data_IF_268606081085
#
_entry.id   IF_268606081085
#
_cell.length_a   1.000
_cell.length_b   1.000
_cell.length_c   1.000
_cell.angle_alpha   90.00
_cell.angle_beta   90.00
_cell.angle_gamma   90.00
#
_symmetry.space_group_name_H-M   'P 1'
#
loop_
_entity.id
_entity.type
_entity.pdbx_description
1 polymer ?
#
# COMPACT_ATOMS: atom_id res chain seq x y z
N UNK A 1 -6.59 -73.03 18.73
CA UNK A 1 -6.15 -73.65 16.93
C UNK A 1 -6.85 -73.10 15.92
N UNK A 2 -6.07 -72.30 15.32
CA UNK A 2 -6.33 -71.58 14.35
C UNK A 2 -7.70 -72.11 13.07
N UNK A 3 -8.12 -71.34 12.59
CA UNK A 3 -8.29 -71.80 11.39
C UNK A 3 -8.66 -70.27 10.63
N UNK A 4 -8.01 -69.78 9.92
CA UNK A 4 -8.31 -68.53 8.96
C UNK A 4 -9.16 -68.68 7.93
N UNK A 5 -9.83 -68.10 7.24
CA UNK A 5 -10.39 -68.07 6.01
C UNK A 5 -9.86 -67.50 4.73
N UNK A 6 -9.32 -67.91 4.08
CA UNK A 6 -8.88 -68.23 2.20
C UNK A 6 -8.50 -66.89 1.82
N UNK A 7 -7.51 -66.43 1.79
CA UNK A 7 -7.19 -65.29 0.54
C UNK A 7 -7.43 -64.69 -0.69
N UNK A 8 -8.44 -65.75 -1.55
CA UNK A 8 -9.43 -65.67 -2.39
C UNK A 8 -10.28 -64.25 -2.30
N UNK A 9 -10.87 -64.37 -1.32
CA UNK A 9 -11.94 -63.37 -0.93
C UNK A 9 -11.88 -61.83 -1.24
N UNK A 10 -10.42 -61.67 -0.58
CA UNK A 10 -9.95 -60.04 -0.39
C UNK A 10 -9.89 -59.40 -1.98
N UNK A 11 -9.29 -60.57 -2.91
CA UNK A 11 -8.63 -59.61 -4.27
C UNK A 11 -9.99 -59.54 -5.09
N UNK A 12 -10.76 -60.24 -4.90
CA UNK A 12 -12.62 -59.39 -5.65
C UNK A 12 -13.12 -58.17 -4.93
N UNK A 13 -12.81 -58.22 -3.84
CA UNK A 13 -13.49 -57.11 -3.33
C UNK A 13 -12.67 -55.59 -3.66
N UNK A 14 -11.22 -55.50 -4.02
CA UNK A 14 -10.56 -54.54 -3.70
C UNK A 14 -10.98 -54.06 -5.87
N UNK A 15 -10.69 -55.38 -6.56
CA UNK A 15 -11.01 -55.13 -7.79
C UNK A 15 -12.51 -54.13 -8.47
N UNK A 16 -13.33 -54.73 -7.37
CA UNK A 16 -14.74 -54.11 -7.92
C UNK A 16 -14.68 -52.56 -7.20
N UNK A 17 -14.20 -52.49 -6.26
CA UNK A 17 -13.99 -51.05 -5.27
C UNK A 17 -13.13 -50.27 -6.71
N UNK A 18 -12.07 -50.51 -6.95
CA UNK A 18 -11.17 -49.69 -8.25
C UNK A 18 -12.41 -49.33 -9.28
N UNK A 19 -12.98 -50.31 -10.10
CA UNK A 19 -14.30 -50.10 -11.37
C UNK A 19 -14.59 -49.03 -10.66
N UNK A 20 -15.68 -49.35 -9.69
CA UNK A 20 -16.52 -48.01 -9.30
C UNK A 20 -16.15 -46.81 -9.23
N UNK A 21 -15.00 -46.56 -8.93
CA UNK A 21 -14.05 -45.33 -8.14
C UNK A 21 -13.80 -44.63 -9.83
N UNK A 22 -13.09 -45.44 -11.02
CA UNK A 22 -13.15 -45.15 -12.60
C UNK A 22 -14.66 -44.74 -12.97
N UNK A 23 -15.20 -45.72 -12.87
CA UNK A 23 -16.96 -45.19 -13.52
C UNK A 23 -17.10 -43.77 -12.66
N UNK A 24 -16.94 -43.25 -11.45
CA UNK A 24 -17.63 -42.15 -10.93
C UNK A 24 -16.78 -41.09 -11.36
N UNK A 25 -15.10 -41.18 -11.47
CA UNK A 25 -14.69 -40.40 -12.73
C UNK A 25 -14.91 -39.26 -13.73
N UNK A 26 -15.31 -40.61 -14.75
CA UNK A 26 -15.52 -40.36 -15.90
C UNK A 26 -17.01 -39.29 -15.90
N UNK A 27 -18.00 -39.40 -14.78
CA UNK A 27 -18.97 -38.24 -15.17
C UNK A 27 -18.89 -37.31 -14.53
N UNK A 28 -18.23 -36.26 -13.77
CA UNK A 28 -18.15 -34.95 -13.48
C UNK A 28 -16.99 -34.28 -14.71
N UNK A 29 -17.69 -33.90 -15.71
CA UNK A 29 -17.51 -33.03 -16.70
C UNK A 29 -17.76 -32.72 -17.89
N UNK A 30 -19.00 -31.97 -17.73
CA UNK A 30 -19.73 -31.39 -18.83
C UNK A 30 -20.96 -30.67 -17.93
N UNK A 31 -21.07 -29.21 -18.32
CA UNK A 31 -21.84 -28.76 -18.34
C UNK A 31 -21.80 -26.68 -17.80
N UNK A 32 -21.00 -26.26 -18.81
CA UNK A 32 -20.67 -24.97 -19.19
C UNK A 32 -21.85 -24.40 -20.48
N UNK A 33 -22.22 -23.16 -20.28
CA UNK A 33 -23.02 -22.45 -21.07
C UNK A 33 -23.65 -22.39 -22.00
N UNK A 34 -24.92 -22.46 -21.78
CA UNK A 34 -25.81 -21.02 -22.32
C UNK A 34 -26.81 -20.47 -21.83
N UNK A 35 -27.36 -19.64 -21.47
CA UNK A 35 -28.88 -18.82 -21.21
C UNK A 35 -28.73 -17.41 -21.79
N UNK A 36 -29.49 -17.26 -22.71
CA UNK A 36 -30.14 -16.39 -23.83
C UNK A 36 -30.31 -15.26 -22.56
N UNK A 37 -29.86 -13.53 -22.59
CA UNK A 37 -30.32 -12.56 -22.46
C UNK A 37 -30.91 -12.32 -22.65
N UNK A 38 -32.46 -11.89 -22.31
CA UNK A 38 -33.88 -11.34 -22.46
C UNK A 38 -33.57 -9.92 -22.17
N UNK A 39 -33.73 -8.82 -22.05
CA UNK A 39 -33.48 -7.54 -21.53
C UNK A 39 -34.79 -7.11 -21.69
N UNK A 40 -35.93 -7.25 -20.64
CA UNK A 40 -36.43 -6.31 -20.79
C UNK A 40 -36.66 -5.06 -20.08
N UNK A 41 -36.98 -4.10 -20.48
CA UNK A 41 -36.87 -2.63 -19.73
C UNK A 41 -37.40 -2.41 -18.51
N UNK A 42 -36.61 -2.20 -17.81
CA UNK A 42 -37.42 -1.62 -16.63
C UNK A 42 -36.57 -0.36 -16.15
N UNK A 43 -36.86 0.65 -15.96
CA UNK A 43 -36.18 2.22 -15.47
C UNK A 43 -36.56 2.30 -14.29
N UNK A 44 -35.70 2.12 -13.53
CA UNK A 44 -35.30 2.62 -12.10
C UNK A 44 -34.63 3.89 -11.92
N UNK A 45 -35.11 4.34 -11.28
CA UNK A 45 -34.80 5.77 -10.64
C UNK A 45 -33.81 6.09 -10.70
N UNK A 46 -32.77 6.59 -10.97
CA UNK A 46 -31.38 7.29 -11.09
C UNK A 46 -31.66 8.20 -9.41
N UNK A 47 -31.91 7.60 -8.41
CA UNK A 47 -31.13 8.16 -7.21
C UNK A 47 -30.21 9.05 -7.17
N UNK A 48 -30.20 9.82 -7.09
CA UNK A 48 -28.51 10.83 -7.46
C UNK A 48 -28.14 10.42 -6.30
N UNK A 49 -26.86 10.18 -6.11
CA UNK A 49 -25.29 9.59 -5.26
C UNK A 49 -24.91 11.23 -5.36
N UNK A 50 -25.65 12.20 -4.26
CA UNK A 50 -24.97 13.45 -3.91
C UNK A 50 -23.93 12.45 -3.42
N UNK A 51 -22.78 12.51 -4.35
CA UNK A 51 -21.43 12.32 -3.86
C UNK A 51 -20.98 13.98 -3.64
N UNK A 52 -21.12 14.39 -2.29
CA UNK A 52 -20.60 15.08 -1.74
C UNK A 52 -19.25 14.46 -1.25
N UNK A 53 -18.39 13.97 -2.36
CA UNK A 53 -16.96 14.02 -1.93
C UNK A 53 -16.78 15.23 -0.97
N UNK A 54 -16.48 14.84 0.22
CA UNK A 54 -16.09 16.09 1.27
C UNK A 54 -14.98 16.39 0.80
N UNK A 55 -14.76 17.46 0.08
CA UNK A 55 -13.60 17.90 -0.24
C UNK A 55 -12.01 16.99 0.72
N UNK A 56 -11.33 16.81 0.06
CA UNK A 56 -10.14 15.92 0.59
C UNK A 56 -9.06 17.36 0.97
N UNK A 57 -9.27 18.71 0.12
CA UNK A 57 -8.81 19.63 0.62
C UNK A 57 -8.88 20.32 1.33
N UNK A 58 -8.63 21.13 2.02
CA UNK A 58 -9.16 22.46 2.71
C UNK A 58 -9.67 23.05 2.26
N UNK A 59 -11.26 23.59 3.02
CA UNK A 59 -12.31 24.39 2.61
C UNK A 59 -12.05 25.61 1.82
N UNK A 60 -12.53 25.99 0.33
CA UNK A 60 -12.33 26.91 0.02
C UNK A 60 -10.65 26.96 -0.51
N UNK A 61 -10.10 25.46 -1.13
CA UNK A 61 -9.08 25.59 -1.58
C UNK A 61 -9.01 24.17 -2.41
N UNK A 62 -8.41 24.66 -3.89
CA UNK A 62 -8.59 23.35 -4.57
C UNK A 62 -7.92 22.24 -4.67
N UNK A 63 -8.81 21.00 -5.07
CA UNK A 63 -8.74 19.87 -4.66
C UNK A 63 -8.11 18.94 -5.90
N UNK A 64 -8.04 19.68 -7.15
CA UNK A 64 -7.32 18.64 -7.96
C UNK A 64 -6.09 19.67 -8.65
N UNK A 65 -4.94 18.97 -9.47
CA UNK A 65 -4.28 19.23 -10.74
C UNK A 65 -4.28 18.84 -11.67
N UNK A 66 -5.15 19.07 -13.13
CA UNK A 66 -4.83 17.37 -13.92
C UNK A 66 -6.03 16.35 -12.69
N UNK A 67 -5.31 15.74 -13.53
CA UNK A 67 -5.61 14.01 -12.62
C UNK A 67 -5.77 13.51 -11.44
N UNK A 68 -4.67 14.08 -10.85
CA UNK A 68 -4.11 14.62 -9.30
C UNK A 68 -4.64 15.09 -7.84
N UNK A 69 -5.27 14.29 -7.62
CA UNK A 69 -5.83 14.83 -6.48
C UNK A 69 -5.44 15.14 -5.41
N UNK A 70 -5.77 16.53 -4.27
CA UNK A 70 -4.75 17.17 -3.69
C UNK A 70 -5.38 17.11 -2.19
N UNK A 71 -4.83 16.41 -1.84
CA UNK A 71 -5.72 16.13 -0.08
C UNK A 71 -4.71 17.00 0.77
N UNK A 72 -5.76 17.44 1.61
CA UNK A 72 -4.68 18.41 2.81
C UNK A 72 -3.97 17.51 4.15
N UNK A 73 -2.56 16.91 4.06
CA UNK A 73 -1.96 18.77 4.26
C UNK A 73 -1.50 18.72 3.24
N UNK A 74 -1.66 18.67 1.89
CA UNK A 74 -0.88 19.44 0.91
C UNK A 74 -2.19 20.53 0.23
N UNK A 75 -1.36 21.14 -0.23
CA UNK A 75 -2.16 22.23 -1.08
C UNK A 75 -1.40 23.01 -2.37
N UNK A 76 -2.34 24.03 -2.95
CA UNK A 76 -1.82 24.92 -4.32
C UNK A 76 -2.35 26.29 -3.69
N UNK A 77 -2.37 27.00 -4.52
CA UNK A 77 -2.36 28.46 -4.78
C UNK A 77 -1.40 29.85 -3.88
N UNK A 78 -2.69 29.49 -2.84
CA UNK A 78 -2.39 30.29 -1.17
C UNK A 78 -1.69 29.42 -0.37
N UNK A 79 -1.19 30.54 0.50
CA UNK A 79 -0.09 29.98 1.55
C UNK A 79 -0.95 29.02 2.77
N UNK A 80 -2.30 29.30 2.92
CA UNK A 80 -3.30 28.71 3.72
C UNK A 80 -4.34 27.90 3.54
N UNK A 81 -3.53 27.16 2.14
CA UNK A 81 -4.21 26.13 1.50
C UNK A 81 -2.85 24.16 1.91
N UNK A 82 -1.78 24.91 2.15
CA UNK A 82 -1.34 23.84 3.02
C UNK A 82 -0.38 24.10 4.14
N UNK A 83 -0.26 22.40 4.54
CA UNK A 83 0.17 22.74 5.96
C UNK A 83 1.26 23.91 6.69
N UNK A 84 2.34 23.25 5.48
CA UNK A 84 3.23 24.10 6.09
C UNK A 84 4.01 24.32 3.95
N UNK A 85 5.54 25.09 4.00
CA UNK A 85 6.00 25.27 2.73
C UNK A 85 6.20 23.91 1.88
N UNK A 86 6.79 22.83 2.88
CA UNK A 86 7.04 21.68 2.39
C UNK A 86 6.06 20.75 1.71
N UNK A 87 4.43 21.44 2.23
CA UNK A 87 3.54 20.32 1.71
C UNK A 87 2.90 21.40 -0.02
N UNK A 88 3.49 22.04 -0.17
CA UNK A 88 3.24 22.95 -1.15
C UNK A 88 3.53 22.07 -2.40
N UNK A 89 2.30 22.04 -3.59
CA UNK A 89 2.20 21.39 -4.46
C UNK A 89 2.14 22.40 -5.39
N UNK A 90 2.94 22.97 -6.71
CA UNK A 90 2.71 23.63 -7.94
C UNK A 90 2.29 22.60 -8.89
N UNK A 91 1.29 23.22 -9.25
CA UNK A 91 0.40 23.19 -10.58
C UNK A 91 0.93 23.91 -11.69
N UNK A 92 1.34 23.32 -12.79
CA UNK A 92 1.49 24.18 -14.21
C UNK A 92 0.58 24.07 -14.86
N UNK A 93 0.01 24.85 -15.15
CA UNK A 93 -1.32 24.84 -15.92
C UNK A 93 -0.72 25.12 -17.15
N UNK A 94 0.26 25.15 -18.00
CA UNK A 94 0.98 25.00 -19.37
C UNK A 94 0.82 24.09 -20.12
N UNK A 95 0.61 22.82 -19.63
CA UNK A 95 0.45 21.65 -19.80
C UNK A 95 -1.31 21.06 -20.07
N UNK A 96 -1.48 19.98 -20.83
CA UNK A 96 -3.03 19.97 -21.18
C UNK A 96 -3.34 18.80 -21.10
N UNK A 97 -3.60 17.90 -19.62
CA UNK A 97 -4.18 18.44 -18.70
C UNK A 97 -3.02 19.20 -17.84
N UNK A 98 -3.10 20.22 -16.36
CA UNK A 98 -2.29 20.57 -15.82
C UNK A 98 -1.52 19.48 -15.23
N UNK A 99 -0.46 19.75 -14.96
CA UNK A 99 0.41 18.57 -14.00
C UNK A 99 1.12 18.90 -13.14
N UNK A 100 0.92 18.20 -12.04
CA UNK A 100 1.18 18.61 -10.42
C UNK A 100 2.59 18.06 -10.01
N UNK A 101 3.38 19.08 -9.58
CA UNK A 101 4.85 18.94 -8.94
C UNK A 101 5.24 19.16 -7.62
N UNK A 102 5.72 17.90 -6.93
CA UNK A 102 6.12 18.55 -5.81
C UNK A 102 8.04 19.05 -5.88
N UNK A 103 8.00 20.33 -4.97
CA UNK A 103 9.16 20.97 -4.73
C UNK A 103 10.14 20.20 -4.01
N UNK A 104 11.61 19.92 -4.44
CA UNK A 104 12.70 19.73 -3.22
C UNK A 104 12.94 21.27 -2.75
N UNK A 105 13.35 20.93 -1.39
CA UNK A 105 14.16 22.22 -0.63
C UNK A 105 15.24 22.25 -1.04
N UNK A 106 15.87 21.49 -2.25
CA UNK A 106 17.34 21.82 -2.51
C UNK A 106 17.04 22.19 -3.95
N UNK A 107 17.68 23.26 -4.52
CA UNK A 107 17.93 24.17 -5.91
C UNK A 107 16.19 24.01 -6.47
N UNK A 108 15.14 24.03 -5.96
CA UNK A 108 13.77 24.06 -6.40
C UNK A 108 13.39 23.23 -7.34
N UNK A 109 13.76 22.13 -6.79
CA UNK A 109 13.66 20.57 -8.01
C UNK A 109 12.08 20.56 -8.14
N UNK A 110 11.72 19.92 -9.05
CA UNK A 110 10.42 19.31 -9.67
C UNK A 110 10.09 18.10 -10.05
N UNK A 111 9.43 17.71 -9.31
CA UNK A 111 9.19 16.10 -9.48
C UNK A 111 7.62 15.91 -9.77
N UNK A 112 7.47 15.37 -10.88
CA UNK A 112 6.15 15.17 -11.61
C UNK A 112 5.05 14.22 -10.36
N UNK A 113 4.39 14.34 -9.77
CA UNK A 113 3.38 13.96 -9.40
C UNK A 113 2.81 12.83 -9.71
N UNK A 114 2.57 11.91 -9.93
CA UNK A 114 1.80 10.46 -10.53
C UNK A 114 0.63 10.51 -9.67
N UNK A 115 0.53 9.92 -8.49
CA UNK A 115 -0.66 9.91 -7.26
C UNK A 115 0.15 10.76 -5.83
N UNK A 116 -1.21 11.39 -5.24
CA UNK A 116 -1.22 11.82 -4.12
C UNK A 116 -2.15 11.25 -3.09
N UNK A 117 -1.74 10.79 -1.75
CA UNK A 117 -2.71 10.37 -1.16
C UNK A 117 -2.25 10.99 0.19
N UNK A 118 -3.52 10.85 1.45
CA UNK A 118 -2.96 10.69 2.70
C UNK A 118 -2.25 9.88 3.41
N UNK A 119 -1.42 8.40 2.64
CA UNK A 119 -0.82 7.92 2.92
C UNK A 119 0.74 7.19 1.93
N UNK A 120 0.71 7.97 1.28
CA UNK A 120 1.95 7.63 0.16
C UNK A 120 2.15 9.28 -1.01
N UNK A 121 3.03 9.79 -1.39
CA UNK A 121 3.24 10.44 -2.85
C UNK A 121 4.16 9.00 -3.72
N UNK A 122 3.40 9.56 -4.74
CA UNK A 122 3.92 8.13 -5.41
C UNK A 122 4.55 9.55 -7.04
N UNK A 123 5.90 9.82 -7.11
CA UNK A 123 6.67 10.46 -8.12
C UNK A 123 7.41 9.92 -9.43
N UNK A 124 7.83 10.20 -10.15
CA UNK A 124 8.59 10.14 -11.44
C UNK A 124 9.99 10.73 -10.85
N UNK A 125 11.01 9.96 -10.81
CA UNK A 125 12.36 10.15 -10.88
C UNK A 125 13.28 9.54 -12.27
N UNK A 126 14.85 10.31 -11.93
CA UNK A 126 15.36 9.72 -13.02
C UNK A 126 15.87 8.53 -12.46
N UNK A 127 16.17 7.55 -13.84
CA UNK A 127 16.40 6.69 -13.60
C UNK A 127 18.32 6.85 -14.48
N UNK A 128 18.80 7.37 -14.17
CA UNK A 128 20.53 7.38 -14.72
C UNK A 128 20.69 6.28 -15.54
N UNK A 129 21.72 6.57 -16.38
CA UNK A 129 22.61 5.21 -16.68
C UNK A 129 23.63 5.70 -16.99
N UNK A 130 24.99 5.24 -17.23
CA UNK A 130 26.10 4.53 -17.90
C UNK A 130 26.76 3.67 -18.77
N UNK A 131 26.71 4.81 -20.04
CA UNK A 131 26.71 3.93 -21.52
C UNK A 131 28.28 4.10 -22.41
N UNK A 132 29.15 3.90 -21.29
CA UNK A 132 30.38 4.22 -21.78
C UNK A 132 31.31 3.56 -21.15
N UNK A 133 31.34 2.17 -20.74
CA UNK A 133 32.24 1.72 -19.69
C UNK A 133 33.53 0.86 -20.06
N UNK A 134 34.04 0.84 -21.46
CA UNK A 134 35.09 0.45 -21.88
C UNK A 134 36.31 0.41 -21.69
N UNK A 135 36.72 1.57 -21.05
CA UNK A 135 38.11 2.27 -20.74
C UNK A 135 38.29 1.93 -19.41
N UNK A 136 37.90 2.04 -18.27
CA UNK A 136 38.09 2.29 -16.98
C UNK A 136 37.70 1.12 -15.97
N UNK A 137 39.20 1.08 -15.47
CA UNK A 137 39.51 -0.06 -14.74
C UNK A 137 39.16 0.06 -13.11
N UNK A 138 37.98 1.16 -12.96
CA UNK A 138 37.22 1.65 -11.99
C UNK A 138 36.10 2.76 -12.60
N UNK A 139 35.08 1.90 -12.28
CA UNK A 139 34.07 3.15 -12.49
C UNK A 139 33.66 3.02 -11.07
N UNK A 140 33.52 3.92 -10.46
CA UNK A 140 33.08 4.84 -9.26
C UNK A 140 31.68 5.86 -9.76
N UNK A 141 31.11 5.50 -10.76
CA UNK A 141 30.11 6.40 -10.99
C UNK A 141 29.43 6.84 -10.34
N UNK A 142 29.63 7.98 -9.78
CA UNK A 142 27.93 8.42 -9.20
C UNK A 142 27.09 8.65 -10.34
N UNK A 143 25.98 7.93 -10.06
CA UNK A 143 24.86 8.22 -10.70
C UNK A 143 24.15 9.81 -10.49
N UNK A 144 25.01 10.75 -11.44
CA UNK A 144 24.30 12.47 -10.94
C UNK A 144 23.62 12.46 -12.41
N UNK A 145 21.85 12.81 -11.99
CA UNK A 145 21.38 13.43 -12.50
C UNK A 145 22.13 14.81 -13.73
N UNK A 146 22.03 14.61 -14.79
CA UNK A 146 22.51 15.53 -15.39
C UNK A 146 21.60 16.78 -15.77
N UNK A 147 20.59 16.82 -15.13
CA UNK A 147 20.47 18.60 -15.09
C UNK A 147 21.05 18.98 -13.44
N UNK A 148 21.21 18.71 -12.76
CA UNK A 148 21.73 18.93 -11.46
C UNK A 148 22.89 19.13 -11.02
N UNK A 149 23.46 18.11 -11.80
CA UNK A 149 24.94 17.99 -11.45
C UNK A 149 24.95 16.91 -9.92
N UNK A 150 23.80 17.12 -9.51
CA UNK A 150 23.70 15.82 -8.25
C UNK A 150 23.24 14.65 -8.31
N UNK A 151 23.91 13.87 -7.45
CA UNK A 151 23.91 12.44 -7.44
C UNK A 151 22.57 11.56 -6.61
N UNK A 152 21.85 12.40 -6.26
CA UNK A 152 20.17 12.03 -6.17
C UNK A 152 19.24 12.55 -6.01
N UNK A 153 17.96 12.24 -6.14
CA UNK A 153 16.53 12.93 -5.45
C UNK A 153 17.21 13.17 -4.15
N UNK A 154 16.91 14.86 -3.76
CA UNK A 154 17.40 14.86 -2.41
C UNK A 154 16.13 15.57 -1.84
N UNK A 155 15.87 14.98 -0.43
CA UNK A 155 14.51 15.20 0.34
C UNK A 155 15.08 15.88 1.46
N UNK A 156 16.20 15.95 1.66
CA UNK A 156 16.55 16.17 2.70
C UNK A 156 15.96 17.73 3.30
N UNK A 157 15.39 18.04 4.70
CA UNK A 157 14.99 18.80 5.50
C UNK A 157 13.19 19.33 4.47
N UNK A 158 12.75 18.45 3.92
CA UNK A 158 11.49 18.34 3.02
C UNK A 158 11.07 17.05 4.24
N UNK A 159 9.62 17.13 3.81
CA UNK A 159 8.72 15.99 4.57
C UNK A 159 8.87 14.71 4.18
N UNK A 160 9.39 14.34 3.23
CA UNK A 160 9.44 13.18 2.28
C UNK A 160 10.79 12.61 2.75
N UNK A 161 10.69 10.85 2.53
CA UNK A 161 11.20 10.21 2.67
C UNK A 161 11.29 8.88 1.79
N UNK A 162 12.18 8.21 0.96
CA UNK A 162 11.83 7.44 0.30
C UNK A 162 10.97 5.84 0.93
N UNK A 163 10.10 5.56 0.14
CA UNK A 163 9.87 4.52 1.72
C UNK A 163 10.33 2.50 0.86
N UNK A 164 10.91 2.28 1.96
CA UNK A 164 11.73 1.03 2.15
C UNK A 164 10.92 -0.29 2.05
N UNK A 165 9.50 0.16 2.21
CA UNK A 165 8.64 -1.05 1.80
C UNK A 165 8.26 -1.57 0.53
N UNK A 166 8.01 -0.25 0.08
CA UNK A 166 7.02 -0.07 -1.23
C UNK A 166 8.19 0.03 -2.32
N UNK A 167 9.70 0.71 -2.38
CA UNK A 167 10.69 0.81 -3.04
C UNK A 167 11.59 -0.41 -3.11
N UNK A 168 12.05 -0.69 -4.01
CA UNK A 168 13.61 -1.18 -4.29
C UNK A 168 14.74 -0.83 -4.92
N UNK A 169 15.71 -1.07 -4.07
CA UNK A 169 16.94 -0.91 -5.70
C UNK A 169 17.50 -1.85 -5.97
N UNK A 170 17.48 -1.52 -7.30
CA UNK A 170 17.34 -2.21 -8.63
C UNK A 170 18.91 -1.97 -9.32
N UNK A 171 19.16 -3.67 -9.65
CA UNK A 171 20.95 -2.70 -10.34
C UNK A 171 20.32 -3.92 -11.63
N UNK A 172 20.32 -3.01 -12.92
CA UNK A 172 20.64 -3.85 -14.23
C UNK A 172 21.80 -3.92 -15.03
N UNK A 173 22.79 -4.64 -15.41
CA UNK A 173 23.64 -4.81 -16.29
C UNK A 173 24.37 -6.18 -15.55
N UNK A 174 25.53 -6.59 -16.47
CA UNK A 174 26.30 -8.06 -15.75
C UNK A 174 27.79 -7.41 -15.28
N UNK A 175 28.53 -7.60 -14.14
CA UNK A 175 30.07 -7.80 -13.73
C UNK A 175 29.85 -7.07 -12.64
N UNK A 176 29.04 -5.72 -12.37
CA UNK A 176 28.74 -4.95 -11.75
C UNK A 176 28.51 -5.14 -10.48
N UNK A 177 29.06 -4.10 -9.25
CA UNK A 177 27.88 -4.04 -8.12
C UNK A 177 27.93 -2.91 -7.85
N UNK A 178 26.17 -2.76 -7.65
CA UNK A 178 25.24 -1.39 -7.36
C UNK A 178 25.41 -0.55 -6.09
N UNK A 179 25.51 0.22 -4.98
CA UNK A 179 25.62 0.12 -3.85
C UNK A 179 25.00 1.55 -3.80
N UNK A 180 23.97 1.33 -3.20
CA UNK A 180 23.67 2.74 -2.49
C UNK A 180 23.94 2.83 -0.53
N UNK A 181 24.16 4.20 -0.85
CA UNK A 181 24.78 4.63 0.75
C UNK A 181 24.08 5.69 0.97
N UNK A 182 23.79 6.35 2.21
CA UNK A 182 22.84 7.62 2.67
C UNK A 182 24.11 8.94 2.58
N UNK A 183 24.08 9.78 1.93
CA UNK A 183 24.87 11.22 1.84
C UNK A 183 25.25 11.36 3.77
N UNK A 184 26.65 11.18 4.04
CA UNK A 184 26.96 11.91 4.96
C UNK A 184 26.94 13.78 5.63
N UNK A 185 26.07 13.77 6.43
CA UNK A 185 25.58 15.28 6.06
C UNK A 185 26.03 15.49 8.21
N UNK A 186 27.47 15.77 8.33
CA UNK A 186 27.87 15.91 9.80
C UNK A 186 27.46 17.06 10.12
N UNK A 187 25.85 16.85 11.08
CA UNK A 187 25.72 18.34 11.40
C UNK A 187 25.72 17.85 12.95
N UNK A 188 25.85 16.66 13.56
CA UNK A 188 26.60 16.73 14.81
C UNK A 188 27.70 15.29 14.54
N UNK A 189 28.92 15.56 15.33
CA UNK A 189 29.80 14.51 14.90
C UNK A 189 29.74 13.46 15.94
N UNK A 190 28.75 12.39 15.45
CA UNK A 190 29.13 11.33 15.54
C UNK A 190 29.20 11.00 14.25
N UNK A 191 29.71 9.94 13.98
CA UNK A 191 29.77 8.55 12.94
C UNK A 191 28.65 8.12 12.66
N UNK A 192 27.63 8.26 12.72
CA UNK A 192 26.37 7.42 13.07
C UNK A 192 26.68 6.30 11.50
N UNK A 193 26.38 4.87 12.47
CA UNK A 193 26.25 3.74 11.76
C UNK A 193 25.30 3.40 10.20
N UNK A 194 25.40 4.43 9.53
CA UNK A 194 24.54 4.07 7.95
C UNK A 194 24.65 2.95 7.74
N UNK A 195 23.74 2.34 7.50
CA UNK A 195 23.44 1.20 6.54
C UNK A 195 23.53 1.27 5.05
N UNK A 196 24.75 1.01 4.18
CA UNK A 196 24.79 1.16 3.12
C UNK A 196 24.04 -0.73 2.57
N UNK A 197 23.51 0.21 1.31
CA UNK A 197 23.17 -1.89 1.08
C UNK A 197 23.29 -2.04 -0.49
N UNK A 198 23.78 -2.78 -1.11
CA UNK A 198 24.28 -3.27 -2.34
C UNK A 198 23.52 -4.31 -2.82
N UNK A 199 23.93 -4.51 -4.52
CA UNK A 199 23.69 -5.61 -4.74
C UNK A 199 24.56 -5.65 -5.93
N UNK A 200 24.96 -7.42 -6.31
CA UNK A 200 26.05 -8.13 -6.97
C UNK A 200 25.25 -8.11 -8.18
N UNK A 201 26.05 -8.46 -9.78
CA UNK A 201 25.48 -8.95 -11.02
C UNK A 201 26.30 -9.46 -11.67
N UNK A 202 25.78 -11.18 -11.95
CA UNK A 202 26.88 -11.63 -12.52
C UNK A 202 26.09 -12.64 -13.41
N UNK A 203 27.00 -12.88 -14.93
CA UNK A 203 26.20 -13.61 -15.96
C UNK A 203 26.99 -14.46 -16.57
N UNK A 204 26.53 -15.50 -17.14
CA UNK A 204 27.02 -16.24 -17.89
C UNK A 204 27.17 -16.53 -19.38
N UNK A 205 28.74 -15.78 -19.59
CA UNK A 205 29.35 -15.79 -21.06
C UNK A 205 28.62 -14.58 -21.52
N UNK A 206 29.35 -14.04 -22.90
CA UNK A 206 29.18 -13.08 -23.96
C UNK A 206 27.76 -12.51 -24.59
N UNK A 207 26.85 -13.46 -24.46
CA UNK A 207 25.51 -13.06 -24.79
C UNK A 207 24.47 -12.09 -24.21
N UNK A 208 23.77 -11.63 -24.65
CA UNK A 208 22.94 -10.30 -24.40
C UNK A 208 21.90 -10.90 -23.99
N UNK A 209 21.56 -9.96 -22.58
CA UNK A 209 21.29 -10.87 -21.66
C UNK A 209 19.71 -10.71 -21.44
N UNK A 210 18.63 -11.07 -21.68
CA UNK A 210 17.30 -10.90 -21.74
C UNK A 210 16.92 -10.61 -20.05
N UNK A 211 16.65 -9.75 -19.15
CA UNK A 211 15.92 -9.22 -18.03
C UNK A 211 15.48 -10.57 -17.97
N UNK A 212 16.28 -11.33 -16.51
CA UNK A 212 15.73 -12.41 -15.83
C UNK A 212 14.67 -12.03 -14.86
N UNK A 213 13.40 -13.19 -14.93
CA UNK A 213 12.61 -12.96 -13.89
C UNK A 213 12.62 -14.21 -13.16
N UNK A 214 12.63 -14.47 -11.70
CA UNK A 214 13.17 -13.24 -10.99
C UNK A 214 14.45 -12.73 -10.60
N UNK A 215 14.26 -10.96 -10.90
CA UNK A 215 15.45 -10.32 -10.34
C UNK A 215 16.29 -10.65 -9.49
N UNK A 216 17.38 -12.03 -9.42
CA UNK A 216 18.32 -12.45 -8.38
C UNK A 216 19.77 -11.83 -8.52
N UNK A 217 20.26 -10.95 -8.97
CA UNK A 217 21.67 -11.17 -9.21
C UNK A 217 21.74 -11.97 -10.56
N UNK A 218 21.54 -12.33 -11.53
CA UNK A 218 22.13 -13.05 -12.69
C UNK A 218 21.52 -11.70 -13.73
N UNK A 219 22.53 -10.49 -14.03
CA UNK A 219 22.30 -9.65 -15.07
C UNK A 219 21.21 -8.55 -14.73
N UNK A 220 20.25 -8.87 -13.68
CA UNK A 220 19.24 -8.04 -13.01
C UNK A 220 19.45 -8.48 -10.94
N UNK A 221 19.69 -7.34 -10.08
CA UNK A 221 18.91 -7.60 -9.09
C UNK A 221 18.42 -6.34 -8.50
N UNK A 222 17.42 -6.86 -7.39
CA UNK A 222 16.42 -5.77 -6.72
C UNK A 222 16.88 -6.56 -5.25
N UNK A 223 17.14 -5.24 -4.22
CA UNK A 223 16.91 -5.18 -3.06
C UNK A 223 16.34 -4.34 -2.08
N UNK A 224 16.01 -4.35 -1.44
CA UNK A 224 15.56 -3.22 -0.52
C UNK A 224 16.10 -2.11 0.48
N UNK A 225 15.77 -1.01 -0.23
CA UNK A 225 16.72 0.21 0.36
C UNK A 225 16.76 0.75 1.87
N UNK A 226 17.40 0.90 2.69
CA UNK A 226 17.88 1.34 3.82
C UNK A 226 16.73 2.38 4.19
N UNK A 227 16.16 2.12 5.74
CA UNK A 227 15.29 2.92 6.41
C UNK A 227 15.47 4.45 6.27
N UNK A 228 14.98 5.22 6.54
CA UNK A 228 15.39 6.64 6.79
C UNK A 228 16.01 7.64 5.41
N UNK A 229 16.02 6.96 4.43
CA UNK A 229 16.85 7.44 2.96
C UNK A 229 15.75 8.74 2.42
N UNK A 230 16.53 9.93 2.79
CA UNK A 230 15.55 11.35 2.23
C UNK A 230 17.05 11.68 1.65
N UNK A 231 18.32 11.41 1.43
CA UNK A 231 19.29 12.29 0.56
C UNK A 231 20.38 10.52 0.73
N UNK A 232 20.77 10.56 -0.56
CA UNK A 232 21.96 9.58 -1.02
C UNK A 232 22.91 9.87 -2.07
N UNK A 233 23.42 8.36 -1.86
CA UNK A 233 24.50 8.43 -3.28
C UNK A 233 24.19 6.70 -3.99
N UNK A 234 24.11 7.08 -5.30
CA UNK A 234 24.45 5.90 -6.05
C UNK A 234 25.56 5.42 -6.46
N UNK A 235 26.31 4.40 -6.04
CA UNK A 235 27.61 4.59 -6.75
C UNK A 235 27.65 2.73 -7.78
N UNK A 236 28.15 2.81 -9.01
CA UNK A 236 28.15 0.96 -9.42
C UNK A 236 29.93 1.42 -9.31
N UNK A 237 30.08 -0.26 -8.83
CA UNK A 237 31.65 -0.60 -9.17
C UNK A 237 31.86 -2.07 -9.82
N UNK A 238 32.74 -2.06 -10.48
CA UNK A 238 33.07 -3.60 -11.59
C UNK A 238 33.36 -4.52 -10.16
N UNK A 239 33.02 -5.69 -10.18
CA UNK A 239 32.92 -6.98 -9.25
C UNK A 239 34.58 -7.12 -9.29
N UNK A 240 35.25 -7.08 -10.93
CA UNK A 240 36.35 -7.03 -10.74
C UNK A 240 37.21 -6.69 -11.70
N UNK A 241 38.63 -6.18 -11.46
CA UNK A 241 39.49 -4.92 -12.23
C UNK A 241 39.80 -5.69 -14.00
N UNK A 242 39.16 -7.04 -14.63
CA UNK A 242 39.83 -7.42 -15.48
C UNK A 242 38.33 -8.02 -15.89
N UNK A 243 36.86 -7.85 -15.66
CA UNK A 243 35.45 -8.25 -15.64
C UNK A 243 35.20 -7.06 -17.03
N UNK A 244 34.61 -7.91 -18.31
CA UNK A 244 33.90 -7.16 -18.69
C UNK A 244 32.78 -6.84 -18.71
N UNK A 245 32.52 -5.74 -18.38
CA UNK A 245 30.27 -5.27 -18.23
C UNK A 245 29.89 -5.86 -19.49
N UNK A 246 29.01 -5.95 -19.12
CA UNK A 246 27.93 -6.57 -19.89
C UNK A 246 26.45 -6.37 -20.46
N UNK A 247 26.12 -5.27 -20.89
CA UNK A 247 24.97 -4.79 -21.09
C UNK A 247 23.48 -5.62 -21.43
N UNK A 248 22.45 -4.93 -20.69
CA UNK A 248 21.13 -6.19 -21.10
C UNK A 248 20.98 -5.13 -22.51
N UNK A 249 20.03 -6.21 -23.25
CA UNK A 249 19.94 -5.67 -24.62
C UNK A 249 19.08 -4.66 -25.03
N UNK A 250 19.16 -3.39 -24.98
CA UNK A 250 18.31 -2.49 -25.30
C UNK A 250 17.89 -1.79 -26.27
N UNK A 251 17.02 -1.37 -27.47
CA UNK A 251 17.02 -0.77 -28.38
C UNK A 251 17.74 0.48 -28.70
N UNK A 252 18.70 0.94 -27.80
CA UNK A 252 19.20 2.31 -28.05
C UNK A 252 20.38 2.24 -27.22
N UNK A 253 21.06 1.10 -27.20
CA UNK A 253 22.43 1.41 -26.60
C UNK A 253 23.04 0.71 -25.43
N UNK A 254 24.54 0.01 -25.25
CA UNK A 254 25.14 -0.91 -24.12
C UNK A 254 25.33 0.09 -22.91
N UNK A 255 24.36 0.21 -22.10
CA UNK A 255 24.11 0.98 -21.04
C UNK A 255 23.79 0.59 -19.61
N UNK A 256 24.61 0.74 -18.54
CA UNK A 256 23.67 -0.13 -17.17
C UNK A 256 23.54 0.63 -16.21
N UNK A 257 22.32 0.76 -15.43
CA UNK A 257 21.53 1.12 -14.72
C UNK A 257 21.67 0.78 -13.39
N UNK A 258 21.17 1.69 -11.87
CA UNK A 258 21.25 1.34 -10.67
C UNK A 258 20.26 2.61 -10.49
N UNK A 259 19.18 2.22 -10.17
CA UNK A 259 18.19 3.24 -9.25
C UNK A 259 16.94 2.65 -8.83
N UNK A 260 16.42 3.53 -7.81
CA UNK A 260 15.29 3.14 -6.82
C UNK A 260 13.71 3.09 -7.87
N UNK A 261 12.58 2.11 -7.47
CA UNK A 261 11.60 1.69 -8.69
C UNK A 261 10.84 1.19 -7.83
N UNK A 262 9.29 1.82 -7.22
CA UNK A 262 8.47 0.92 -7.08
C UNK A 262 8.63 -0.66 -6.85
N UNK A 263 8.10 -1.04 -6.01
CA UNK A 263 8.22 -2.92 -5.78
C UNK A 263 7.63 -3.69 -6.85
N UNK A 264 6.50 -3.21 -7.16
CA UNK A 264 5.57 -3.97 -7.86
C UNK A 264 6.11 -3.66 -9.42
N UNK A 265 6.68 -2.50 -9.75
CA UNK A 265 6.91 -2.22 -10.86
C UNK A 265 7.91 -3.40 -12.03
N UNK A 266 7.43 -3.51 -13.34
CA UNK A 266 8.27 -4.65 -13.85
C UNK A 266 9.43 -4.32 -15.07
N UNK A 267 10.28 -4.48 -14.43
CA UNK A 267 11.95 -3.47 -15.27
C UNK A 267 11.75 -4.33 -16.93
N UNK A 268 10.98 -4.93 -17.11
CA UNK A 268 10.64 -6.08 -18.33
C UNK A 268 10.16 -4.74 -19.23
N UNK A 269 9.55 -4.02 -18.91
CA UNK A 269 8.42 -2.92 -19.52
C UNK A 269 9.42 -1.63 -19.93
N UNK A 270 10.55 -1.77 -19.54
CA UNK A 270 11.45 -0.68 -19.79
C UNK A 270 12.47 -0.61 -21.22
N UNK A 271 11.70 0.12 -21.79
CA UNK A 271 13.04 0.44 -22.85
C UNK A 271 13.86 1.16 -22.20
N UNK A 272 14.82 1.24 -21.95
CA UNK A 272 15.51 1.94 -20.67
C UNK A 272 16.63 2.56 -22.25
N UNK A 273 16.18 4.29 -22.19
CA UNK A 273 17.16 5.07 -22.76
C UNK A 273 17.47 6.38 -21.53
N UNK A 274 18.45 6.64 -21.67
CA UNK A 274 19.39 7.41 -21.16
C UNK A 274 18.85 8.26 -20.10
N UNK A 275 17.49 8.74 -20.62
CA UNK A 275 16.52 9.59 -19.82
C UNK A 275 15.11 9.15 -18.59
N UNK A 276 15.19 7.96 -18.73
CA UNK A 276 14.38 7.03 -18.12
C UNK A 276 13.91 7.54 -16.72
N UNK A 277 12.72 8.05 -16.75
CA UNK A 277 11.98 8.15 -15.74
C UNK A 277 11.09 6.53 -14.72
N UNK A 278 11.14 7.07 -13.76
CA UNK A 278 11.02 5.27 -13.23
C UNK A 278 10.08 6.25 -11.98
N UNK A 279 8.68 5.33 -11.80
CA UNK A 279 7.88 6.11 -10.63
C UNK A 279 8.90 5.28 -9.23
N UNK A 280 8.46 6.23 -8.25
CA UNK A 280 9.01 5.72 -6.99
C UNK A 280 7.36 5.96 -5.83
N UNK A 281 7.77 5.74 -4.51
CA UNK A 281 6.99 5.90 -3.79
C UNK A 281 7.60 6.47 -2.52
N UNK A 282 6.86 7.95 -1.92
CA UNK A 282 7.77 8.18 -0.91
C UNK A 282 6.49 8.61 0.27
N UNK A 283 6.94 7.96 1.23
CA UNK A 283 6.56 8.24 2.47
C UNK A 283 6.46 9.75 2.79
N UNK A 284 5.79 10.50 3.97
CA UNK A 284 5.82 11.57 4.46
C UNK A 284 5.36 11.56 5.96
N UNK A 285 5.82 12.80 6.44
CA UNK A 285 6.09 12.89 8.19
C UNK A 285 5.52 14.29 8.27
N UNK A 286 4.82 15.20 9.72
CA UNK A 286 4.78 16.14 9.99
C UNK A 286 6.18 16.47 10.70
N UNK A 287 6.71 16.92 10.36
CA UNK A 287 8.33 17.40 10.98
C UNK A 287 9.00 18.74 11.08
N UNK A 288 7.63 19.86 10.88
CA UNK A 288 8.26 21.42 10.83
C UNK A 288 8.35 21.81 12.63
N UNK A 289 7.88 21.25 13.28
CA UNK A 289 8.27 21.51 14.32
C UNK A 289 8.49 20.46 16.01
N UNK A 290 8.15 19.40 15.58
CA UNK A 290 8.00 18.03 16.38
C UNK A 290 8.35 16.72 15.94
N UNK A 291 9.22 16.04 16.60
CA UNK A 291 9.22 14.77 15.82
C UNK A 291 8.71 13.69 16.69
N UNK A 292 8.37 13.97 17.04
CA UNK A 292 7.01 12.56 17.89
C UNK A 292 5.98 13.42 17.69
N UNK A 293 4.98 12.42 18.35
CA UNK A 293 3.52 12.68 18.88
C UNK A 293 3.29 13.00 20.20
N UNK A 294 4.35 12.85 21.13
CA UNK A 294 4.49 13.44 22.55
C UNK A 294 4.61 14.81 22.48
N UNK A 295 5.49 15.24 21.96
CA UNK A 295 5.75 16.85 21.18
C UNK A 295 4.74 17.47 20.54
N UNK A 296 4.39 17.08 19.63
CA UNK A 296 3.13 17.47 19.38
C UNK A 296 1.90 17.56 20.09
N UNK A 297 1.32 16.50 20.91
CA UNK A 297 0.05 16.72 21.97
C UNK A 297 0.64 17.90 22.75
N UNK A 298 1.27 17.96 23.45
CA UNK A 298 2.01 19.05 24.13
C UNK A 298 1.87 20.49 24.25
N UNK A 299 2.44 20.67 22.54
CA UNK A 299 1.63 21.99 21.86
C UNK A 299 0.33 22.39 21.12
N UNK A 300 -0.82 22.32 21.55
CA UNK A 300 -1.85 22.13 20.98
C UNK A 300 -1.88 23.59 20.08
N UNK A 301 -1.51 24.96 19.67
CA UNK A 301 -1.38 25.45 18.86
C UNK A 301 -0.68 25.33 17.64
N UNK A 302 0.13 24.22 17.79
CA UNK A 302 1.14 23.73 16.61
C UNK A 302 0.62 22.21 15.95
N UNK A 303 0.17 21.76 17.11
CA UNK A 303 -0.76 20.42 16.58
C UNK A 303 -1.72 20.20 15.27
N UNK A 304 -0.74 18.92 14.37
CA UNK A 304 -2.03 19.03 13.52
C UNK A 304 -2.90 18.24 13.32
N UNK A 305 -2.90 17.29 14.06
CA UNK A 305 -4.26 16.06 14.07
C UNK A 305 -5.22 16.84 14.38
N UNK A 306 -6.39 17.02 13.91
CA UNK A 306 -7.66 17.06 14.29
C UNK A 306 -8.22 16.54 15.52
N UNK A 307 -9.58 17.12 15.51
CA UNK A 307 -10.54 15.48 16.19
C UNK A 307 -10.54 14.38 15.87
N UNK A 308 -11.29 13.17 16.77
CA UNK A 308 -11.11 12.04 16.28
C UNK A 308 -10.13 11.25 15.49
N UNK A 309 -8.93 12.21 16.35
CA UNK A 309 -7.75 11.19 15.22
C UNK A 309 -6.83 10.45 16.36
N UNK A 310 -6.05 9.06 16.14
CA UNK A 310 -4.30 9.21 16.55
C UNK A 310 -3.61 9.93 15.94
N UNK A 311 -2.56 9.30 16.63
CA UNK A 311 -1.19 10.17 16.38
C UNK A 311 -0.30 9.16 15.99
N UNK A 312 0.65 8.89 15.42
CA UNK A 312 1.34 7.77 14.72
C UNK A 312 2.25 8.40 14.57
N UNK A 313 3.46 7.51 14.94
CA UNK A 313 4.79 8.14 14.67
C UNK A 313 5.33 7.48 13.31
N UNK A 314 6.34 8.30 12.47
CA UNK A 314 6.63 7.80 11.36
C UNK A 314 7.72 6.80 11.90
N UNK A 315 7.61 5.50 11.10
CA UNK A 315 8.48 4.25 11.10
C UNK A 315 9.83 4.95 10.29
N UNK A 316 9.75 5.15 9.05
CA UNK A 316 10.22 5.37 7.91
C UNK A 316 11.44 7.16 8.46
N UNK A 317 10.60 7.61 8.71
CA UNK A 317 11.17 8.85 8.83
C UNK A 317 11.12 9.91 10.25
N UNK A 318 11.54 11.02 11.03
CA UNK A 318 11.44 11.38 12.11
C UNK A 318 10.17 12.04 11.90
N UNK A 319 9.27 12.50 12.90
CA UNK A 319 7.48 13.24 12.58
C UNK A 319 6.54 12.67 12.99
N UNK A 320 5.58 12.50 12.78
CA UNK A 320 4.16 12.10 13.19
C UNK A 320 3.47 11.88 11.84
N UNK A 321 2.27 11.24 12.21
CA UNK A 321 0.88 11.34 10.81
C UNK A 321 0.02 11.50 11.81
N UNK A 322 -1.45 11.47 11.18
CA UNK A 322 -2.63 12.00 12.27
C UNK A 322 -3.60 10.73 11.08
N UNK A 323 -4.04 9.71 11.67
CA UNK A 323 -5.32 8.89 11.10
C UNK A 323 -6.39 9.45 12.04
N UNK A 324 -7.56 9.11 11.60
CA UNK A 324 -8.75 8.78 11.56
C UNK A 324 -9.29 7.78 12.78
N UNK A 325 -9.47 8.18 13.83
CA UNK A 325 -9.75 6.68 14.80
C UNK A 325 -10.60 5.89 14.07
N UNK A 326 -10.25 4.36 15.13
CA UNK A 326 -11.38 3.38 14.24
C UNK A 326 -13.00 3.90 14.33
N UNK A 327 -13.64 3.73 13.32
CA UNK A 327 -15.24 3.93 13.17
C UNK A 327 -15.06 5.21 12.76
N UNK A 328 -14.36 6.02 12.21
CA UNK A 328 -14.04 7.30 11.79
C UNK A 328 -13.42 7.36 10.26
N UNK A 329 -14.01 8.33 9.09
CA UNK A 329 -13.51 8.32 7.93
C UNK A 329 -13.10 10.15 7.27
N UNK A 330 -12.15 10.30 6.62
CA UNK A 330 -12.12 11.46 6.42
C UNK A 330 -10.68 12.02 6.36
N UNK A 331 -10.78 13.24 6.15
CA UNK A 331 -9.13 14.18 6.21
C UNK A 331 -8.86 14.27 8.01
N UNK A 332 -7.86 13.79 8.91
CA UNK A 332 -7.45 13.83 10.11
C UNK A 332 -6.06 15.18 10.74
N UNK A 333 -6.66 15.62 9.33
CA UNK A 333 -5.85 17.04 9.55
C UNK A 333 -6.74 18.57 9.19
N UNK A 334 -8.10 18.39 9.14
CA UNK A 334 -8.88 19.16 8.52
C UNK A 334 -9.61 18.87 10.27
N UNK A 335 -10.41 20.72 10.27
CA UNK A 335 -11.26 20.77 11.12
C UNK A 335 -12.71 20.29 11.25
N UNK A 336 -13.30 18.93 11.86
CA UNK A 336 -14.16 18.01 11.53
C UNK A 336 -14.35 17.37 10.69
N UNK A 337 -12.38 16.83 10.45
CA UNK A 337 -12.28 16.13 8.75
C UNK A 337 -12.56 14.24 9.33
N UNK A 338 -12.31 13.86 10.05
CA UNK A 338 -12.93 12.38 10.47
C UNK A 338 -14.05 12.74 11.28
N UNK A 339 -15.35 11.96 10.49
CA UNK A 339 -16.46 11.69 10.59
C UNK A 339 -16.98 10.52 10.85
N UNK A 340 -17.45 9.83 11.38
CA UNK A 340 -18.45 8.74 12.15
C UNK A 340 -18.94 8.27 10.64
N UNK A 341 -18.52 6.43 11.08
CA UNK A 341 -19.08 5.55 9.54
C UNK A 341 -20.34 5.07 10.36
N UNK A 342 -21.18 5.83 9.37
CA UNK A 342 -22.58 5.43 9.65
C UNK A 342 -22.36 3.48 9.20
N UNK A 343 -21.93 3.04 10.01
CA UNK A 343 -21.79 1.09 9.08
C UNK A 343 -23.29 0.73 9.32
N UNK A 344 -24.41 1.56 9.84
CA UNK A 344 -26.16 1.01 9.15
C UNK A 344 -26.52 1.45 8.03
N UNK A 345 -25.87 1.97 7.53
CA UNK A 345 -25.93 2.10 6.00
C UNK A 345 -25.65 1.57 5.00
N UNK A 346 -24.47 0.54 4.94
CA UNK A 346 -24.05 -0.75 4.92
C UNK A 346 -25.14 -1.58 5.01
N UNK A 347 -25.10 -1.96 3.43
CA UNK A 347 -26.11 -3.20 3.47
C UNK A 347 -25.74 -4.26 4.28
N UNK A 348 -27.10 -5.08 5.35
CA UNK A 348 -26.82 -6.04 6.20
C UNK A 348 -25.70 -5.99 6.75
N UNK A 349 -24.96 -5.20 7.71
CA UNK A 349 -24.15 -5.70 9.02
C UNK A 349 -24.46 -6.24 10.55
N UNK A 350 -25.73 -6.14 10.15
CA UNK A 350 -26.73 -7.28 11.80
C UNK A 350 -26.88 -8.36 11.50
N UNK A 351 -27.36 -8.33 9.98
CA UNK A 351 -28.04 -9.65 9.73
C UNK A 351 -29.24 -9.40 9.62
N UNK A 352 -30.17 -10.41 8.99
CA UNK A 352 -31.75 -10.02 8.69
C UNK A 352 -32.65 -10.49 10.12
N UNK A 353 -33.14 -9.52 9.96
CA UNK A 353 -33.90 -9.34 11.12
C UNK A 353 -33.58 -8.71 12.87
N UNK A 354 -32.49 -8.18 12.16
CA UNK A 354 -31.88 -7.18 13.47
C UNK A 354 -31.62 -6.30 13.00
N UNK A 355 -31.99 -4.78 13.78
CA UNK A 355 -32.54 -3.51 14.31
C UNK A 355 -30.52 -2.82 14.09
N UNK A 356 -29.72 -2.23 13.29
CA UNK A 356 -28.92 -1.71 13.19
C UNK A 356 -29.10 -0.13 13.66
N UNK A 357 -28.19 0.09 14.63
CA UNK A 357 -28.24 1.53 15.50
C UNK A 357 -26.97 2.10 15.76
N UNK A 358 -26.57 3.36 14.56
CA UNK A 358 -25.66 3.53 14.68
C UNK A 358 -25.10 4.60 15.96
N UNK A 359 -23.75 4.85 16.18
CA UNK A 359 -23.47 5.57 17.53
C UNK A 359 -21.64 5.59 16.83
N UNK A 360 -21.45 6.95 17.89
CA UNK A 360 -19.92 7.53 17.82
C UNK A 360 -18.88 6.61 17.59
N UNK A 361 -18.04 5.97 16.39
CA UNK A 361 -17.34 5.22 16.21
C UNK A 361 -17.47 4.27 16.10
N UNK A 362 -18.91 3.15 16.16
CA UNK A 362 -19.40 1.74 15.99
C UNK A 362 -20.89 1.93 15.71
N UNK A 363 -21.33 0.98 16.05
CA UNK A 363 -22.28 0.64 15.71
C UNK A 363 -23.41 -0.39 16.55
N UNK A 364 -24.36 -0.41 16.97
CA UNK A 364 -25.13 -1.70 17.60
C UNK A 364 -26.04 -2.02 16.88
N UNK A 365 -25.70 -3.81 17.15
CA UNK A 365 -27.55 -4.67 16.47
C UNK A 365 -28.09 -4.31 18.10
N UNK A 366 -29.47 -4.48 17.61
CA UNK A 366 -29.66 -4.51 18.56
C UNK A 366 -31.91 -5.19 18.18
N UNK A 367 -32.23 -5.95 19.20
CA UNK A 367 -33.57 -6.33 18.66
C UNK A 367 -34.80 -5.68 18.81
N UNK A 368 -35.89 -5.88 18.44
CA UNK A 368 -37.07 -5.15 19.18
C UNK A 368 -37.65 -5.59 20.17
N UNK A 369 -38.23 -4.81 21.19
CA UNK A 369 -38.49 -5.17 22.33
C UNK A 369 -39.36 -6.48 22.44
N UNK A 370 -38.54 -7.62 23.65
CA UNK A 370 -39.29 -8.81 23.72
C UNK A 370 -38.07 -9.92 22.88
N UNK A 371 -37.37 -9.56 22.63
CA UNK A 371 -36.50 -10.47 22.05
C UNK A 371 -34.88 -10.20 22.42
N UNK A 372 -33.98 -11.52 22.27
CA UNK A 372 -32.66 -11.29 22.63
C UNK A 372 -31.87 -11.62 21.09
N UNK A 373 -30.90 -10.54 21.32
CA UNK A 373 -29.82 -11.20 19.89
C UNK A 373 -28.86 -12.46 20.62
N UNK A 374 -29.00 -12.94 19.52
CA UNK A 374 -28.57 -14.65 19.38
C UNK A 374 -27.04 -14.23 18.37
N UNK A 375 -26.55 -14.95 17.91
CA UNK A 375 -25.00 -15.21 17.24
C UNK A 375 -25.19 -16.84 17.10
N UNK A 376 -25.47 -17.55 15.66
CA UNK A 376 -25.32 -18.61 14.99
C UNK A 376 -24.82 -18.81 13.70
N UNK A 377 -24.96 -19.83 13.06
CA UNK A 377 -23.79 -19.96 12.04
C UNK A 377 -24.20 -19.11 10.43
N UNK A 378 -25.18 -18.44 10.46
CA UNK A 378 -25.63 -17.46 9.78
C UNK A 378 -25.55 -16.37 10.40
N UNK A 379 -25.20 -15.64 11.28
CA UNK A 379 -25.01 -14.35 11.76
C UNK A 379 -25.39 -14.04 12.98
N UNK A 380 -26.05 -12.59 13.21
CA UNK A 380 -26.67 -12.25 14.10
C UNK A 380 -28.65 -12.48 14.05
N UNK A 381 -28.99 -12.81 14.75
CA UNK A 381 -30.56 -12.98 14.75
C UNK A 381 -31.09 -12.65 15.63
N UNK A 382 -32.55 -12.04 16.00
CA UNK A 382 -33.30 -12.22 16.88
C UNK A 382 -34.14 -13.41 17.41
N UNK A 383 -34.04 -13.83 18.75
CA UNK A 383 -34.90 -14.93 18.94
C UNK A 383 -35.66 -14.31 20.22
N UNK A 384 -37.26 -15.11 20.10
CA UNK A 384 -37.72 -14.37 21.31
C UNK A 384 -37.38 -14.57 23.01
N UNK A 385 -37.21 -13.50 23.78
CA UNK A 385 -37.07 -13.62 25.15
C UNK A 385 -38.26 -14.76 26.16
N UNK A 386 -37.72 -15.61 25.90
CA UNK A 386 -38.82 -16.53 26.93
C UNK A 386 -38.26 -16.88 28.26
N UNK A 387 -39.13 -15.25 29.19
CA UNK A 387 -38.84 -15.64 30.71
C UNK A 387 -39.90 -17.13 30.99
N UNK A 388 -38.84 -17.97 31.80
CA UNK A 388 -39.80 -18.64 32.15
C UNK A 388 -40.10 -18.23 33.99
N UNK A 389 -41.16 -18.20 33.83
CA UNK A 389 -41.98 -17.70 34.94
C UNK A 389 -42.17 -19.05 35.83
N UNK A 390 -41.37 -19.23 36.61
CA UNK A 390 -41.98 -20.52 37.53
C UNK A 390 -42.92 -20.08 39.06
N UNK A 391 -44.31 -20.56 38.47
CA UNK A 391 -45.14 -19.89 39.17
C UNK A 391 -44.89 -21.06 40.49
N UNK A 392 -44.85 -20.83 42.11
CA UNK A 392 -44.94 -21.74 42.68
C UNK A 392 -45.87 -21.87 43.47
N UNK A 393 -47.03 -22.11 43.40
CA UNK A 393 -48.36 -22.47 44.15
C UNK A 393 -48.00 -23.54 45.45
N UNK A 394 -48.25 -22.77 46.40
CA UNK A 394 -48.41 -23.61 47.63
C UNK A 394 -49.69 -23.80 48.09
N UNK A 395 -49.96 -25.05 48.52
CA UNK A 395 -51.24 -25.83 48.11
C UNK A 395 -51.06 -26.49 49.37
N UNK A 396 -52.37 -26.40 50.42
CA UNK A 396 -52.26 -27.52 51.50
C UNK A 396 -51.98 -29.35 51.79
N UNK A 397 -51.49 -29.73 50.65
CA UNK A 397 -50.86 -30.92 50.05
C UNK A 397 -49.92 -30.59 49.42
N UNK A 398 -48.74 -29.79 49.08
CA UNK A 398 -47.28 -29.98 48.09
C UNK A 398 -47.38 -28.86 47.85
N UNK A 399 -46.04 -28.47 47.39
CA UNK A 399 -45.31 -27.69 46.55
C UNK A 399 -45.78 -27.84 44.83
N UNK A 400 -46.52 -27.43 44.44
CA UNK A 400 -46.37 -27.54 43.46
C UNK A 400 -45.66 -26.41 42.48
N UNK A 401 -44.35 -26.57 41.29
CA UNK A 401 -44.10 -25.83 40.21
C UNK A 401 -44.50 -26.00 39.08
N UNK A 402 -45.30 -25.01 38.43
CA UNK A 402 -45.83 -25.12 36.79
C UNK A 402 -44.86 -24.10 36.16
N UNK A 403 -44.29 -24.55 35.49
CA UNK A 403 -43.42 -24.15 34.12
C UNK A 403 -44.26 -23.33 33.36
N UNK A 404 -44.29 -21.96 33.03
CA UNK A 404 -45.45 -21.23 32.30
C UNK A 404 -43.81 -20.83 30.97
N UNK A 405 -44.31 -21.03 29.86
CA UNK A 405 -43.28 -20.65 29.00
C UNK A 405 -44.36 -19.86 27.91
N UNK A 406 -44.04 -18.28 27.92
CA UNK A 406 -44.42 -17.45 27.02
C UNK A 406 -43.61 -16.65 26.18
#
# INVERSE_FOLDING_TARGET
MEQMPSILSVRNLQLRLFVLLILFCATSKALALVSLEAGLSASAPIRMINNSTSSIAKPGCRDRCGNVSIPYPFGMDSSNCYLSIGFKIYCNSSYNPPVAFLISGHADRLYEILELTQDYVRINISAPAICDLDNTTSVTSKLIDPLTNSTAPDFFGTPFTLSNTLNKFTVLGCNIFGVISPLQVSIFGDGSNFTSIGCATRCASNESIAIPSPCLGNGCCKVSIPDRLSNFIIEIEKISSGARVIHPFFSKGPCIHAFIVEQEYKVDDIILSEDTSVPVILDWAITDDFLTCQQGQSNLSLYACGRNTDCIESYNSPGYRCKCLKGYRGNPYLPGGCQDIDECEELNKCGKGVNCLNTPGSYNCVCSPGKLLVTNELGLQCMPNKRNLLIVVAVPLGMYAIPLSW
#
